data_IF_060700967486
#
_entry.id   IF_060700967486
#
_cell.length_a   1.000
_cell.length_b   1.000
_cell.length_c   1.000
_cell.angle_alpha   90.00
_cell.angle_beta   90.00
_cell.angle_gamma   90.00
#
_symmetry.space_group_name_H-M   'P 1'
#
loop_
_entity.id
_entity.type
_entity.pdbx_description
1 polymer ?
#
# COMPACT_ATOMS: atom_id res chain seq x y z
N UNK A 1 10.66 -8.00 22.48
CA UNK A 1 11.03 -6.43 22.38
C UNK A 1 11.16 -6.78 20.27
N UNK A 2 10.34 -5.17 20.41
CA UNK A 2 10.59 -4.57 18.87
C UNK A 2 11.32 -4.61 17.99
N UNK A 3 11.50 -4.38 16.74
CA UNK A 3 12.46 -4.19 15.87
C UNK A 3 13.17 -2.37 16.04
N UNK A 4 12.29 -1.41 16.36
CA UNK A 4 12.34 -0.49 16.69
C UNK A 4 13.80 -0.31 17.83
N UNK A 5 12.98 -1.13 19.28
CA UNK A 5 13.52 -1.11 20.88
C UNK A 5 15.06 -1.81 20.07
N UNK A 6 14.97 -3.17 19.32
CA UNK A 6 16.58 -3.02 18.68
C UNK A 6 17.36 -2.60 18.38
N UNK A 7 16.91 -1.70 17.20
CA UNK A 7 17.66 -0.67 16.93
C UNK A 7 17.70 0.21 17.03
N UNK A 8 17.15 0.67 18.51
CA UNK A 8 17.61 1.75 18.89
C UNK A 8 18.87 1.39 20.06
N UNK A 9 18.42 0.51 21.11
CA UNK A 9 20.06 -0.80 21.63
C UNK A 9 20.97 -0.70 20.31
N UNK A 10 21.32 -0.41 19.04
CA UNK A 10 22.39 -0.14 18.04
C UNK A 10 22.33 -2.00 17.54
N UNK A 11 21.35 -3.01 17.81
CA UNK A 11 21.39 -4.21 17.59
C UNK A 11 20.68 -4.31 16.25
N UNK A 12 21.73 -4.74 15.08
CA UNK A 12 21.34 -4.81 13.96
C UNK A 12 19.93 -6.83 14.13
N UNK A 13 19.14 -6.70 13.52
CA UNK A 13 18.62 -8.18 13.46
C UNK A 13 18.56 -8.85 12.02
N UNK A 14 18.13 -9.81 12.18
CA UNK A 14 18.17 -11.18 11.04
C UNK A 14 17.26 -10.48 10.22
N UNK A 15 16.30 -9.78 10.21
CA UNK A 15 15.30 -9.03 9.57
C UNK A 15 15.99 -7.78 8.95
N UNK A 16 16.44 -6.73 9.33
CA UNK A 16 17.39 -5.85 8.89
C UNK A 16 18.85 -6.19 8.17
N UNK A 17 19.15 -7.12 8.26
CA UNK A 17 20.18 -7.80 7.36
C UNK A 17 19.07 -8.44 6.02
N UNK A 18 18.33 -9.09 6.07
CA UNK A 18 17.65 -9.47 4.61
C UNK A 18 16.94 -8.24 4.11
N UNK A 19 16.78 -7.21 5.03
CA UNK A 19 16.37 -6.02 4.08
C UNK A 19 16.97 -5.45 3.05
N UNK A 20 18.53 -5.48 3.92
CA UNK A 20 19.66 -4.57 3.30
C UNK A 20 19.84 -5.16 1.67
N UNK A 21 20.27 -6.44 2.31
CA UNK A 21 20.35 -7.04 0.72
C UNK A 21 19.53 -7.09 -0.04
N UNK A 22 18.33 -7.40 0.08
CA UNK A 22 17.06 -6.72 -0.85
C UNK A 22 17.26 -5.47 -1.62
N UNK A 23 17.86 -4.52 -1.08
CA UNK A 23 17.56 -2.98 -1.09
C UNK A 23 18.91 -2.33 -1.73
N UNK A 24 20.03 -3.30 -1.98
CA UNK A 24 21.16 -3.16 -1.80
C UNK A 24 21.88 -1.72 -0.93
N UNK A 25 21.07 -2.06 0.48
CA UNK A 25 22.34 -0.75 1.19
C UNK A 25 23.13 -1.60 2.34
N UNK A 26 23.61 -0.82 3.12
CA UNK A 26 24.29 -1.63 4.41
C UNK A 26 23.33 -2.21 5.90
N UNK A 27 23.05 -3.31 6.63
CA UNK A 27 22.08 -3.80 7.37
C UNK A 27 22.36 -2.29 8.69
N UNK A 28 23.35 -1.49 8.94
CA UNK A 28 23.07 -0.14 9.67
C UNK A 28 22.82 0.57 8.81
N UNK A 29 22.36 0.66 7.50
CA UNK A 29 21.60 1.94 7.12
C UNK A 29 20.10 1.74 7.45
N UNK A 30 19.74 0.16 7.83
CA UNK A 30 18.19 -0.06 8.11
C UNK A 30 18.26 0.60 9.32
N UNK A 31 19.10 -0.21 10.39
CA UNK A 31 19.15 0.05 11.59
C UNK A 31 18.88 1.72 12.14
N UNK A 32 19.49 2.46 11.48
CA UNK A 32 19.69 3.96 11.50
C UNK A 32 18.44 4.06 11.42
N UNK A 33 17.63 3.78 9.71
CA UNK A 33 16.59 4.16 9.91
C UNK A 33 15.43 3.59 10.61
N UNK A 34 15.47 2.17 10.80
CA UNK A 34 14.53 1.69 12.16
C UNK A 34 14.30 2.60 13.26
N UNK A 35 15.56 2.93 13.74
CA UNK A 35 15.73 3.25 15.14
C UNK A 35 15.36 5.13 14.76
N UNK A 36 14.97 5.85 13.68
CA UNK A 36 15.14 7.11 13.44
C UNK A 36 13.54 6.92 13.45
N UNK A 37 12.81 5.92 13.29
CA UNK A 37 11.33 5.67 12.23
C UNK A 37 11.30 6.19 11.23
N UNK A 38 11.95 6.07 10.20
CA UNK A 38 11.94 6.30 9.15
C UNK A 38 11.92 5.38 8.00
N UNK A 39 12.09 4.23 8.81
CA UNK A 39 11.79 2.73 7.85
C UNK A 39 11.32 1.92 8.69
N UNK A 40 9.98 1.30 8.81
CA UNK A 40 9.57 0.36 9.52
C UNK A 40 9.71 -0.88 8.48
N UNK A 41 9.70 -2.12 9.61
CA UNK A 41 9.70 -3.44 8.84
C UNK A 41 9.02 -3.92 9.88
N UNK A 42 7.36 -4.52 8.68
CA UNK A 42 6.70 -5.02 9.33
C UNK A 42 6.33 -6.44 9.61
N UNK A 43 6.64 -7.25 10.82
CA UNK A 43 6.84 -8.48 10.85
C UNK A 43 6.29 -8.54 12.31
N UNK A 44 5.51 -9.55 12.95
CA UNK A 44 4.98 -9.95 13.41
C UNK A 44 5.62 -11.15 14.16
N UNK A 45 5.77 -11.16 15.31
CA UNK A 45 7.00 -12.18 16.44
C UNK A 45 6.22 -13.57 15.69
N UNK A 46 5.31 -13.58 16.08
CA UNK A 46 3.86 -15.10 15.26
C UNK A 46 4.09 -15.37 13.89
N UNK A 47 4.50 -14.40 12.94
CA UNK A 47 4.82 -14.93 11.60
C UNK A 47 5.96 -15.29 11.24
N UNK A 48 6.37 -16.78 10.81
CA UNK A 48 7.46 -17.22 10.53
C UNK A 48 8.25 -17.85 9.33
N UNK A 49 6.74 -17.16 8.25
CA UNK A 49 7.32 -17.61 6.70
C UNK A 49 6.99 -16.48 5.94
N UNK A 50 7.28 -15.46 6.68
CA UNK A 50 7.42 -14.09 6.21
C UNK A 50 8.99 -13.81 5.74
N UNK A 51 8.86 -13.13 4.54
CA UNK A 51 10.39 -12.57 3.41
C UNK A 51 10.00 -10.78 3.97
N UNK A 52 11.17 -10.28 5.08
CA UNK A 52 10.77 -8.87 5.64
C UNK A 52 11.00 -8.01 4.49
N UNK A 53 10.02 -6.97 4.82
CA UNK A 53 10.20 -5.60 3.87
C UNK A 53 10.24 -4.39 4.55
N UNK A 54 11.37 -4.15 3.79
CA UNK A 54 11.76 -2.69 4.99
C UNK A 54 10.62 -1.44 3.82
N UNK A 55 10.05 -0.84 4.56
CA UNK A 55 9.29 0.42 3.78
C UNK A 55 9.49 1.49 4.82
N UNK A 56 10.48 2.68 4.18
CA UNK A 56 10.56 3.76 4.21
C UNK A 56 11.66 4.43 2.89
N UNK A 57 12.38 5.68 3.54
CA UNK A 57 13.13 6.49 3.31
C UNK A 57 14.54 5.82 2.58
N UNK A 58 15.11 6.21 0.90
CA UNK A 58 16.00 5.44 0.51
C UNK A 58 16.63 4.02 -0.02
N UNK A 59 14.48 3.37 0.36
CA UNK A 59 14.59 2.13 -0.03
C UNK A 59 13.62 1.93 -1.41
N UNK A 60 13.41 0.97 -1.84
CA UNK A 60 12.77 1.14 -3.35
C UNK A 60 11.53 1.61 -2.49
N UNK A 61 10.38 1.83 -3.67
CA UNK A 61 8.85 2.25 -3.50
C UNK A 61 8.19 0.76 -3.53
N UNK A 62 7.63 0.78 -2.16
CA UNK A 62 6.68 -0.76 -2.18
C UNK A 62 5.21 -0.23 -2.51
N UNK A 63 4.49 -1.41 -2.88
CA UNK A 63 3.54 -1.61 -3.49
C UNK A 63 2.45 -2.82 -2.61
N UNK A 64 1.18 -2.38 -1.95
CA UNK A 64 0.32 -2.96 -0.84
C UNK A 64 -1.03 -3.61 -2.35
N UNK A 65 -1.24 -4.46 -2.39
CA UNK A 65 -2.72 -5.34 -2.97
C UNK A 65 -3.62 -5.62 -1.93
N UNK A 66 -5.07 -4.90 -1.81
CA UNK A 66 -6.07 -5.34 -1.23
C UNK A 66 -7.03 -6.28 -1.43
N UNK A 67 -7.44 -7.42 -0.76
CA UNK A 67 -8.67 -8.45 -0.92
C UNK A 67 -9.49 -8.31 0.38
N UNK A 68 -10.31 -9.61 0.16
CA UNK A 68 -10.95 -9.77 1.40
C UNK A 68 -12.83 -10.29 1.28
N UNK A 69 -12.97 -10.25 2.22
CA UNK A 69 -14.57 -11.64 1.69
C UNK A 69 -15.53 -10.12 1.90
N UNK A 70 -16.31 -9.80 0.68
CA UNK A 70 -17.36 -9.36 0.84
C UNK A 70 -18.83 -9.59 0.18
N UNK A 71 -19.94 -9.54 0.99
CA UNK A 71 -21.19 -9.75 0.32
C UNK A 71 -21.31 -11.57 0.45
N UNK A 72 -22.50 -12.39 -0.24
CA UNK A 72 -22.92 -13.41 -0.08
C UNK A 72 -21.87 -14.65 -1.19
N UNK A 73 -21.56 -13.40 -2.19
CA UNK A 73 -20.77 -14.44 -3.68
C UNK A 73 -19.30 -15.05 -3.33
N UNK A 74 -18.72 -13.91 -2.03
CA UNK A 74 -17.05 -13.86 -1.96
C UNK A 74 -17.12 -15.48 -1.49
N UNK A 75 -15.80 -15.88 -1.93
CA UNK A 75 -15.59 -17.23 -1.21
C UNK A 75 -13.83 -17.22 -0.51
N UNK A 76 -13.49 -17.87 0.16
CA UNK A 76 -12.26 -17.95 0.62
C UNK A 76 -10.61 -18.26 -0.47
N UNK A 77 -11.61 -19.34 -0.69
CA UNK A 77 -11.08 -20.12 -2.30
C UNK A 77 -10.59 -18.85 -3.44
N UNK A 78 -11.60 -18.25 -3.47
CA UNK A 78 -11.19 -17.08 -4.49
C UNK A 78 -10.50 -15.59 -3.97
N UNK A 79 -10.63 -15.83 -2.70
CA UNK A 79 -10.02 -14.45 -1.99
C UNK A 79 -8.48 -14.76 -2.07
N UNK A 80 -7.97 -16.21 -1.60
CA UNK A 80 -6.81 -16.65 -1.51
C UNK A 80 -6.03 -16.65 -3.27
N UNK A 81 -6.67 -17.15 -4.31
CA UNK A 81 -6.52 -16.64 -5.55
C UNK A 81 -6.01 -15.69 -5.80
N UNK A 82 -6.89 -14.69 -5.92
CA UNK A 82 -6.44 -13.01 -5.51
C UNK A 82 -4.95 -12.50 -5.29
N UNK A 83 -4.95 -13.69 -4.12
CA UNK A 83 -3.38 -12.81 -3.12
C UNK A 83 -2.41 -13.77 -3.59
N UNK A 84 -2.18 -14.82 -4.06
CA UNK A 84 -1.46 -15.50 -5.13
C UNK A 84 -1.00 -14.66 -6.31
N UNK A 85 -2.05 -14.63 -6.56
CA UNK A 85 -2.42 -13.76 -8.08
C UNK A 85 -1.11 -12.04 -7.75
N UNK A 86 -1.64 -11.77 -7.14
CA UNK A 86 -0.94 -10.11 -6.35
C UNK A 86 0.39 -10.86 -6.31
N UNK A 87 0.68 -11.73 -5.32
CA UNK A 87 1.77 -12.49 -5.20
C UNK A 87 2.92 -12.17 -6.39
N UNK A 88 1.87 -13.11 -7.33
CA UNK A 88 2.65 -13.13 -8.58
C UNK A 88 3.28 -12.19 -9.94
N UNK A 89 2.23 -10.91 -9.60
CA UNK A 89 2.57 -9.83 -10.17
C UNK A 89 3.14 -9.13 -8.95
N UNK A 90 3.98 -9.42 -8.06
CA UNK A 90 4.89 -8.65 -7.42
C UNK A 90 4.39 -7.60 -6.88
N UNK A 91 3.21 -7.72 -5.83
CA UNK A 91 3.19 -6.71 -4.38
C UNK A 91 3.75 -7.11 -3.97
N UNK A 92 4.68 -6.27 -2.52
CA UNK A 92 5.53 -6.08 -1.44
C UNK A 92 4.61 -6.22 -0.36
N UNK A 93 3.00 -6.23 -0.53
CA UNK A 93 2.17 -6.51 0.99
C UNK A 93 0.78 -6.86 0.49
N UNK A 94 0.09 -7.43 1.00
CA UNK A 94 -1.34 -7.60 1.22
C UNK A 94 -2.08 -6.84 2.06
N UNK A 95 -3.33 -6.58 1.87
CA UNK A 95 -4.20 -6.10 3.24
C UNK A 95 -5.77 -7.05 3.06
N UNK A 96 -5.78 -7.70 3.65
CA UNK A 96 -7.18 -8.51 4.12
C UNK A 96 -8.03 -7.24 4.59
N UNK A 97 -9.30 -7.22 4.04
CA UNK A 97 -10.26 -5.97 4.37
C UNK A 97 -11.25 -6.26 4.05
N UNK A 98 -11.62 -8.04 4.72
CA UNK A 98 -12.55 -8.78 5.05
C UNK A 98 -13.66 -8.33 5.70
N UNK A 99 -14.80 -7.65 5.70
CA UNK A 99 -15.75 -7.18 6.17
C UNK A 99 -16.76 -8.31 6.46
N UNK A 100 -17.21 -9.28 5.60
CA UNK A 100 -18.20 -10.24 5.88
C UNK A 100 -17.52 -11.97 5.87
N UNK A 101 -18.97 -12.53 6.30
CA UNK A 101 -18.29 -14.40 6.19
C UNK A 101 -17.10 -14.58 7.68
N UNK A 102 -16.48 -15.96 7.37
CA UNK A 102 -15.85 -16.18 8.53
C UNK A 102 -14.56 -15.77 8.16
N UNK A 103 -14.13 -13.72 8.79
CA UNK A 103 -13.23 -13.10 8.59
C UNK A 103 -12.14 -13.82 9.31
N UNK A 104 -12.46 -14.33 10.48
CA UNK A 104 -11.48 -15.35 11.21
C UNK A 104 -10.30 -16.02 10.08
N UNK A 105 -11.14 -17.23 9.74
CA UNK A 105 -10.48 -18.08 8.41
C UNK A 105 -10.02 -17.20 7.57
N UNK A 106 -10.18 -16.69 6.84
CA UNK A 106 -10.42 -16.02 5.86
C UNK A 106 -8.77 -15.18 6.16
N UNK A 107 -8.55 -14.75 7.50
CA UNK A 107 -7.58 -13.83 7.54
C UNK A 107 -6.11 -14.98 8.00
N UNK A 108 -6.44 -15.90 8.30
CA UNK A 108 -5.49 -17.29 8.50
C UNK A 108 -4.81 -17.97 7.29
N UNK A 109 -5.63 -18.41 6.56
CA UNK A 109 -5.66 -18.31 4.93
C UNK A 109 -5.36 -17.74 4.06
N UNK A 110 -4.93 -16.50 4.62
CA UNK A 110 -4.69 -15.00 3.51
C UNK A 110 -3.00 -15.24 4.37
N UNK A 111 -2.77 -14.99 5.50
CA UNK A 111 -1.75 -15.65 6.30
C UNK A 111 -0.94 -16.50 6.00
N UNK A 112 -1.11 -18.20 5.78
CA UNK A 112 -0.85 -19.42 4.96
C UNK A 112 -0.58 -18.63 3.77
N UNK A 113 -1.46 -17.83 2.69
CA UNK A 113 -0.97 -17.92 1.20
C UNK A 113 0.16 -16.75 0.84
N UNK A 114 0.20 -15.89 1.58
CA UNK A 114 1.71 -14.86 1.49
C UNK A 114 2.90 -14.90 2.03
N UNK A 115 4.15 -14.79 1.24
CA UNK A 115 5.18 -14.14 2.09
C UNK A 115 5.35 -13.22 2.61
N UNK A 116 4.31 -12.35 1.92
CA UNK A 116 5.11 -10.81 2.08
C UNK A 116 4.09 -10.18 3.00
N UNK A 117 4.77 -8.65 3.60
CA UNK A 117 3.49 -8.41 4.91
C UNK A 117 2.37 -8.19 4.59
N UNK A 118 1.91 -8.76 5.42
CA UNK A 118 0.42 -9.20 5.72
C UNK A 118 -0.62 -7.92 6.98
N UNK A 119 -1.39 -6.98 5.82
CA UNK A 119 -1.95 -5.82 7.31
C UNK A 119 -3.51 -6.01 7.08
N UNK A 120 -4.36 -5.27 8.21
CA UNK A 120 -5.80 -5.23 8.10
C UNK A 120 -6.41 -4.33 8.81
N UNK A 121 -7.85 -4.14 8.88
CA UNK A 121 -8.62 -2.92 9.90
C UNK A 121 -9.27 -3.58 10.40
N UNK A 122 -8.72 -4.18 11.99
CA UNK A 122 -9.64 -4.71 13.17
C UNK A 122 -10.98 -4.10 13.26
N UNK A 123 -11.30 -2.37 12.89
CA UNK A 123 -12.30 -2.26 13.43
C UNK A 123 -13.45 -2.66 12.29
N UNK A 124 -13.08 -3.22 11.35
CA UNK A 124 -14.03 -3.80 10.45
C UNK A 124 -15.07 -5.03 10.89
N UNK A 125 -13.75 -6.10 11.22
CA UNK A 125 -13.82 -7.33 11.65
C UNK A 125 -14.78 -6.89 13.19
N UNK A 126 -14.51 -5.83 13.83
CA UNK A 126 -15.05 -5.72 14.92
C UNK A 126 -16.69 -5.28 15.01
N UNK A 127 -16.97 -4.34 13.80
CA UNK A 127 -18.09 -4.06 13.46
C UNK A 127 -19.30 -4.48 12.92
N UNK A 128 -18.64 -5.72 12.03
CA UNK A 128 -18.93 -7.10 11.51
C UNK A 128 -19.99 -7.79 12.72
N UNK A 129 -18.59 -7.90 13.56
CA UNK A 129 -19.34 -8.83 14.56
C UNK A 129 -20.21 -8.20 16.01
N UNK A 130 -20.09 -7.09 15.92
CA UNK A 130 -21.03 -6.00 17.32
C UNK A 130 -22.59 -6.14 16.51
N UNK A 131 -22.21 -5.57 14.65
CA UNK A 131 -23.50 -6.40 13.92
C UNK A 131 -24.18 -7.24 14.38
N UNK A 132 -24.06 -8.42 13.98
CA UNK A 132 -23.68 -9.62 14.23
C UNK A 132 -24.79 -10.17 15.86
N UNK A 133 -23.90 -9.42 16.73
CA UNK A 133 -24.12 -9.82 17.94
C UNK A 133 -25.58 -9.05 18.66
N UNK A 134 -25.11 -7.61 18.33
CA UNK A 134 -26.21 -6.85 18.94
C UNK A 134 -27.35 -6.27 18.10
N UNK A 135 -27.19 -6.84 16.28
CA UNK A 135 -28.42 -6.08 15.80
C UNK A 135 -27.94 -4.83 15.08
N UNK A 136 -26.70 -4.20 15.55
CA UNK A 136 -26.43 -2.93 14.71
C UNK A 136 -24.93 -3.09 15.39
N UNK A 137 -24.27 -2.38 14.62
CA UNK A 137 -22.43 -2.28 14.25
C UNK A 137 -22.03 -0.64 15.61
N UNK A 138 -23.38 0.15 15.61
CA UNK A 138 -23.47 0.94 16.52
C UNK A 138 -23.32 0.99 17.92
N UNK A 139 -23.48 -0.32 18.28
CA UNK A 139 -24.13 -0.87 19.47
C UNK A 139 -22.53 -1.52 20.16
N UNK A 140 -20.99 -1.62 19.13
CA UNK A 140 -20.09 -1.77 19.51
C UNK A 140 -19.69 -1.56 20.68
N UNK A 141 -19.30 -2.85 21.65
CA UNK A 141 -18.37 -2.10 22.97
C UNK A 141 -16.89 -1.95 22.90
N UNK A 142 -16.25 -1.00 23.65
CA UNK A 142 -15.38 -0.86 23.59
C UNK A 142 -14.01 -2.12 23.47
N UNK A 143 -14.36 -3.18 24.38
CA UNK A 143 -13.76 -4.16 24.69
C UNK A 143 -14.07 -5.10 23.72
N UNK A 144 -15.16 -5.23 22.66
CA UNK A 144 -15.09 -5.85 21.74
C UNK A 144 -14.13 -5.58 20.57
N UNK A 145 -13.55 -4.46 20.38
CA UNK A 145 -12.80 -3.60 19.64
C UNK A 145 -11.68 -4.08 19.83
N UNK A 146 -11.50 -4.44 21.28
CA UNK A 146 -10.02 -4.48 21.92
C UNK A 146 -9.70 -5.67 21.42
N UNK A 147 -11.00 -7.14 21.75
CA UNK A 147 -10.25 -8.28 21.90
C UNK A 147 -10.30 -8.57 20.21
N UNK A 148 -10.59 -7.79 19.35
CA UNK A 148 -10.16 -8.34 17.72
C UNK A 148 -8.58 -7.72 17.53
N UNK A 149 -8.39 -6.52 18.17
CA UNK A 149 -7.29 -6.07 17.42
C UNK A 149 -6.13 -6.93 18.29
N UNK A 150 -6.51 -7.30 19.34
CA UNK A 150 -5.27 -8.74 20.37
C UNK A 150 -5.24 -9.94 19.35
N UNK A 151 -6.94 -9.90 19.07
CA UNK A 151 -6.82 -11.52 18.18
C UNK A 151 -6.23 -11.72 17.01
N UNK A 152 -6.14 -10.59 16.26
CA UNK A 152 -5.67 -9.95 14.86
C UNK A 152 -3.85 -10.27 14.89
N UNK A 153 -3.50 -9.44 16.14
CA UNK A 153 -2.25 -9.20 16.57
C UNK A 153 -1.65 -10.49 16.60
N UNK A 154 -2.18 -11.61 17.58
CA UNK A 154 -2.09 -12.52 18.41
C UNK A 154 -1.99 -13.82 16.64
N UNK A 155 -2.99 -13.63 15.92
CA UNK A 155 -2.67 -14.37 14.35
C UNK A 155 -1.72 -14.62 14.00
N UNK A 156 -0.77 -12.96 14.09
CA UNK A 156 0.10 -12.74 13.33
C UNK A 156 0.28 -11.96 12.47
N UNK A 157 -1.16 -10.90 11.86
CA UNK A 157 -0.83 -10.08 11.42
C UNK A 157 0.14 -8.96 11.52
N UNK A 158 0.82 -8.37 10.58
CA UNK A 158 2.12 -7.59 10.62
C UNK A 158 1.97 -6.44 11.07
N UNK A 159 0.34 -5.82 10.37
CA UNK A 159 0.36 -4.24 10.83
C UNK A 159 -0.74 -4.67 10.41
N UNK A 160 -1.23 -3.05 11.37
CA UNK A 160 -2.75 -3.02 12.07
C UNK A 160 -3.11 -1.39 11.31
N UNK A 161 -3.99 -1.46 10.53
CA UNK A 161 -4.30 0.08 9.90
C UNK A 161 -5.42 0.28 11.12
N UNK A 162 -5.48 1.30 11.94
CA UNK A 162 -6.29 1.99 12.89
C UNK A 162 -6.95 3.56 12.63
N UNK A 163 -7.75 4.11 12.63
CA UNK A 163 -8.04 5.29 12.54
C UNK A 163 -8.32 6.17 14.19
N UNK A 164 -7.13 5.81 14.63
CA UNK A 164 -6.32 6.68 15.76
C UNK A 164 -6.50 8.38 15.76
N UNK A 165 -6.55 8.46 14.96
CA UNK A 165 -6.28 9.99 14.80
C UNK A 165 -7.97 10.92 14.63
N UNK A 166 -9.32 10.29 13.99
CA UNK A 166 -10.36 10.88 14.00
C UNK A 166 -11.10 11.49 15.18
N UNK A 167 -10.47 12.75 15.41
CA UNK A 167 -11.48 13.07 16.91
C UNK A 167 -12.86 13.76 16.55
N UNK A 168 -13.63 13.80 18.09
CA UNK A 168 -14.98 14.53 17.83
C UNK A 168 -14.61 16.41 17.47
N UNK A 169 -13.58 16.50 17.58
CA UNK A 169 -13.37 17.74 17.26
C UNK A 169 -13.09 18.13 15.53
N UNK A 170 -12.53 17.17 14.84
CA UNK A 170 -12.80 17.09 13.44
C UNK A 170 -13.72 16.76 12.74
N UNK A 171 -14.82 16.15 13.32
CA UNK A 171 -16.20 15.32 12.85
C UNK A 171 -16.87 16.69 13.31
N UNK A 172 -16.89 17.11 14.16
CA UNK A 172 -17.96 19.00 14.45
C UNK A 172 -16.93 19.73 13.04
N UNK A 173 -15.65 19.96 12.81
CA UNK A 173 -15.41 20.22 11.60
C UNK A 173 -15.65 20.47 10.12
N UNK A 174 -15.64 18.64 10.03
CA UNK A 174 -15.81 18.17 8.76
C UNK A 174 -17.69 18.69 8.58
N UNK A 175 -18.29 18.55 9.68
CA UNK A 175 -19.58 19.10 9.42
C UNK A 175 -19.78 20.10 9.14
N UNK A 176 -19.25 21.53 9.83
CA UNK A 176 -19.23 22.90 9.72
C UNK A 176 -18.51 23.27 8.45
N UNK A 177 -17.73 22.65 7.95
CA UNK A 177 -16.99 23.16 6.60
C UNK A 177 -17.80 22.38 5.08
N UNK A 178 -18.34 21.31 5.02
CA UNK A 178 -19.21 20.81 4.13
C UNK A 178 -18.74 20.56 3.08
N UNK A 179 -18.08 19.39 3.18
CA UNK A 179 -17.39 18.57 1.47
C UNK A 179 -18.23 18.17 0.73
N UNK A 180 -17.90 18.02 -0.27
CA UNK A 180 -18.46 17.45 -1.53
C UNK A 180 -18.88 15.93 -0.85
N UNK A 181 -17.69 15.33 -0.89
CA UNK A 181 -17.64 13.80 -0.79
C UNK A 181 -17.81 13.59 1.01
N UNK A 182 -18.55 13.44 1.67
CA UNK A 182 -18.93 13.76 3.35
C UNK A 182 -17.61 13.32 4.03
N UNK A 183 -17.83 11.31 3.73
CA UNK A 183 -17.16 10.35 4.13
C UNK A 183 -16.87 9.00 3.54
N UNK A 184 -15.23 9.28 2.46
CA UNK A 184 -15.27 7.46 2.21
C UNK A 184 -14.44 6.69 2.77
N UNK A 185 -14.47 7.04 3.95
CA UNK A 185 -13.11 5.85 4.64
C UNK A 185 -14.12 5.07 5.22
N UNK A 186 -14.57 3.36 4.39
CA UNK A 186 -15.00 3.10 4.99
C UNK A 186 -15.49 2.70 6.76
N UNK A 187 -13.87 2.28 7.63
CA UNK A 187 -13.88 2.23 8.96
C UNK A 187 -14.14 3.59 9.69
N UNK A 188 -13.80 4.58 8.83
CA UNK A 188 -13.52 5.88 9.33
C UNK A 188 -15.19 6.81 9.46
N UNK A 189 -15.78 6.48 8.68
CA UNK A 189 -17.75 6.58 8.49
C UNK A 189 -18.00 6.10 9.48
N UNK A 190 -17.68 4.49 9.94
CA UNK A 190 -18.43 3.65 10.51
C UNK A 190 -18.17 4.08 12.37
N UNK A 191 -16.76 4.01 12.47
CA UNK A 191 -16.38 5.02 13.35
C UNK A 191 -16.95 6.17 14.21
N UNK A 192 -17.22 7.41 12.87
CA UNK A 192 -17.52 8.69 13.78
C UNK A 192 -19.37 8.17 13.63
N UNK A 193 -19.92 7.23 12.58
CA UNK A 193 -21.31 6.66 13.14
C UNK A 193 -21.41 6.35 14.61
N UNK A 194 -20.15 5.34 15.07
CA UNK A 194 -20.44 5.12 16.53
C UNK A 194 -20.03 5.84 17.52
N UNK A 195 -19.19 7.06 17.03
CA UNK A 195 -18.69 8.41 18.16
C UNK A 195 -19.99 9.42 18.05
N UNK A 196 -21.24 9.59 17.41
CA UNK A 196 -21.59 10.38 16.86
C UNK A 196 -23.11 9.30 18.29
N UNK A 197 -23.47 8.18 17.47
CA UNK A 197 -24.49 7.45 18.44
C UNK A 197 -24.40 7.52 19.62
N UNK A 198 -23.46 7.07 20.17
CA UNK A 198 -22.65 7.03 21.48
C UNK A 198 -22.58 8.02 22.48
N UNK A 199 -22.20 9.54 21.99
CA UNK A 199 -21.72 10.87 22.28
C UNK A 199 -20.65 10.34 22.75
N UNK A 200 -19.69 10.20 22.19
CA UNK A 200 -18.17 9.18 22.85
C UNK A 200 -16.99 9.63 21.68
N UNK A 201 -16.04 9.84 22.79
CA UNK A 201 -15.20 10.55 21.53
C UNK A 201 -14.30 8.86 21.04
N UNK A 202 -13.60 8.82 20.26
CA UNK A 202 -12.82 7.92 19.77
C UNK A 202 -12.32 6.65 20.35
N UNK A 203 -12.44 6.07 20.22
CA UNK A 203 -12.08 4.85 21.45
C UNK A 203 -10.92 4.47 21.78
N UNK A 204 -10.27 4.10 20.04
CA UNK A 204 -8.77 3.94 19.51
C UNK A 204 -7.67 5.47 19.98
N UNK A 205 -8.65 6.50 20.20
CA UNK A 205 -7.52 7.90 20.61
C UNK A 205 -7.53 7.91 22.04
N UNK A 206 -9.01 7.51 22.81
CA UNK A 206 -9.17 7.36 24.48
C UNK A 206 -7.84 6.40 25.08
N UNK A 207 -7.74 5.48 24.13
CA UNK A 207 -7.30 4.13 24.52
C UNK A 207 -5.85 3.78 23.76
N UNK A 208 -5.31 4.80 23.76
CA UNK A 208 -4.16 4.86 22.49
C UNK A 208 -3.08 3.95 23.24
N UNK A 209 -2.47 4.21 24.45
CA UNK A 209 -1.78 3.16 25.40
C UNK A 209 -2.05 1.73 25.49
N UNK A 210 -3.42 1.33 25.07
CA UNK A 210 -3.72 -0.24 24.91
C UNK A 210 -3.36 -0.69 23.58
N UNK A 211 -3.34 0.32 22.73
CA UNK A 211 -3.41 -0.13 21.18
C UNK A 211 -1.77 0.08 21.31
N UNK A 212 -0.89 0.80 21.81
CA UNK A 212 0.25 0.75 21.97
C UNK A 212 1.12 -0.65 23.00
N UNK A 213 0.37 -1.53 23.66
CA UNK A 213 0.91 -2.54 24.73
C UNK A 213 0.33 -3.63 23.53
N UNK A 214 -0.47 -3.85 23.11
CA UNK A 214 -0.84 -4.59 21.75
C UNK A 214 0.45 -4.98 20.61
N UNK A 215 0.37 -3.69 20.29
CA UNK A 215 1.05 -3.83 19.19
C UNK A 215 2.82 -4.22 19.51
N UNK A 216 3.32 -3.68 20.84
CA UNK A 216 4.48 -3.60 21.20
C UNK A 216 4.64 -5.01 21.32
N UNK A 217 3.56 -5.92 22.13
CA UNK A 217 3.81 -7.60 22.65
C UNK A 217 3.87 -8.63 21.59
N UNK A 218 3.43 -7.91 20.41
CA UNK A 218 3.88 -8.56 19.05
C UNK A 218 4.46 -8.26 17.68
N UNK A 219 4.99 -7.04 18.17
CA UNK A 219 6.16 -6.34 17.38
C UNK A 219 5.31 -6.20 15.74
N UNK A 220 4.39 -5.51 16.05
CA UNK A 220 3.39 -5.02 14.70
C UNK A 220 3.72 -3.91 14.77
N UNK A 221 3.54 -3.43 13.53
CA UNK A 221 3.90 -2.03 13.03
C UNK A 221 2.38 -1.25 13.15
N UNK A 222 1.94 -0.40 13.45
CA UNK A 222 0.60 0.59 13.38
C UNK A 222 0.64 1.38 12.15
N UNK A 223 -0.14 1.23 11.34
CA UNK A 223 -0.13 2.17 10.40
C UNK A 223 -1.69 3.16 10.76
N UNK A 224 -1.22 4.37 11.06
CA UNK A 224 -2.17 5.13 11.21
C UNK A 224 -2.87 5.58 10.35
N UNK A 225 -4.28 5.12 10.16
CA UNK A 225 -5.46 5.02 9.25
C UNK A 225 -6.02 6.79 9.03
N UNK A 226 -6.39 6.96 7.89
CA UNK A 226 -6.71 8.81 7.95
C UNK A 226 -8.38 8.11 7.30
N UNK A 227 -8.66 8.39 8.93
CA UNK A 227 -10.73 8.72 8.18
C UNK A 227 -11.04 9.93 7.40
N UNK A 228 -10.72 11.43 7.54
CA UNK A 228 -10.58 12.23 6.95
C UNK A 228 -10.19 12.28 5.70
N UNK A 229 -9.74 11.32 4.80
CA UNK A 229 -9.13 11.65 3.16
C UNK A 229 -10.00 11.84 2.54
N UNK A 230 -9.45 13.02 1.46
CA UNK A 230 -10.66 13.09 0.52
C UNK A 230 -11.09 12.33 -0.19
N UNK A 231 -12.88 12.04 -0.59
CA UNK A 231 -12.95 11.31 -1.34
C UNK A 231 -13.29 11.90 -2.93
N UNK A 232 -13.29 13.16 -2.88
CA UNK A 232 -13.08 14.25 -4.51
C UNK A 232 -12.20 14.67 -4.62
N UNK A 233 -11.56 14.98 -5.42
CA UNK A 233 -10.67 15.86 -5.71
C UNK A 233 -10.55 17.44 -4.71
N UNK A 234 -11.91 17.94 -4.64
CA UNK A 234 -12.15 19.34 -4.22
C UNK A 234 -12.02 18.98 -2.61
N UNK A 235 -12.20 17.98 -2.28
CA UNK A 235 -12.04 17.90 -0.47
C UNK A 235 -10.40 17.86 -0.35
N UNK A 236 -9.17 18.06 -1.43
CA UNK A 236 -7.96 17.72 -1.44
C UNK A 236 -7.86 18.38 -0.57
N UNK A 237 -6.49 18.74 0.61
CA UNK A 237 -6.08 19.52 1.41
C UNK A 237 -6.91 20.96 2.40
N UNK A 238 -8.57 19.77 2.57
CA UNK A 238 -9.29 20.87 3.76
C UNK A 238 -8.96 20.25 4.94
N UNK A 239 -9.72 21.76 5.66
CA UNK A 239 -9.83 21.57 7.41
C UNK A 239 -9.43 20.36 7.77
N UNK A 240 -10.41 19.08 8.05
CA UNK A 240 -10.81 18.35 8.23
C UNK A 240 -9.56 17.26 8.21
N UNK A 241 -8.87 17.32 6.88
CA UNK A 241 -7.54 16.31 5.88
C UNK A 241 -6.45 16.86 7.27
N UNK A 242 -6.30 18.14 7.16
CA UNK A 242 -5.34 18.72 7.82
C UNK A 242 -5.17 18.83 9.21
N UNK A 243 -6.32 18.88 9.75
CA UNK A 243 -6.39 19.05 11.35
C UNK A 243 -6.21 17.33 11.74
N UNK A 244 -6.44 16.26 11.11
CA UNK A 244 -6.03 14.57 11.38
C UNK A 244 -4.48 14.47 11.41
N UNK A 245 -4.16 15.19 10.36
CA UNK A 245 -2.95 14.68 10.09
C UNK A 245 -1.88 15.59 10.53
N UNK A 246 -2.11 16.74 11.56
CA UNK A 246 -1.76 17.44 13.01
C UNK A 246 -1.98 16.45 13.77
N UNK A 247 -2.54 15.43 14.40
CA UNK A 247 -3.17 14.19 15.30
C UNK A 247 -2.76 13.52 14.80
N UNK A 248 -2.19 12.66 13.66
CA UNK A 248 -1.74 11.69 13.09
C UNK A 248 -0.03 11.89 13.81
N UNK A 249 0.31 13.53 13.46
CA UNK A 249 1.61 13.53 13.77
C UNK A 249 2.16 13.64 15.37
N UNK A 250 1.10 13.43 16.26
CA UNK A 250 1.22 13.50 17.79
C UNK A 250 0.86 11.99 18.08
N UNK A 251 0.37 11.01 17.57
CA UNK A 251 0.01 9.64 17.51
C UNK A 251 1.26 8.78 17.32
N UNK A 252 2.44 9.33 16.31
CA UNK A 252 3.25 8.59 15.66
C UNK A 252 4.59 9.13 16.93
N UNK A 253 4.85 10.15 17.19
CA UNK A 253 5.60 10.40 18.53
C UNK A 253 5.37 9.65 19.65
N UNK A 254 4.05 9.30 20.54
CA UNK A 254 3.68 8.47 21.30
C UNK A 254 3.60 6.79 20.82
N UNK A 255 3.90 6.74 19.62
CA UNK A 255 3.85 5.46 19.21
C UNK A 255 5.89 4.86 19.14
N UNK A 256 6.16 6.06 18.97
CA UNK A 256 7.85 5.75 18.55
C UNK A 256 8.59 5.90 20.26
N UNK A 257 8.04 6.77 20.85
CA UNK A 257 8.25 6.70 22.63
C UNK A 257 8.44 5.66 23.20
N UNK A 258 6.91 4.33 22.49
CA UNK A 258 6.39 3.05 23.41
C UNK A 258 7.38 2.36 22.70
N UNK A 259 8.12 2.41 21.58
CA UNK A 259 8.98 1.34 20.97
C UNK A 259 8.70 0.87 20.15
N UNK A 260 7.36 1.11 19.51
CA UNK A 260 6.27 0.74 18.31
C UNK A 260 6.89 1.54 16.60
N UNK A 261 6.73 0.55 16.02
CA UNK A 261 7.16 0.84 14.62
C UNK A 261 5.76 0.86 14.21
N UNK A 262 5.82 2.84 13.72
CA UNK A 262 4.09 3.48 12.91
C UNK A 262 4.93 3.92 11.33
N UNK A 263 3.66 3.65 10.65
CA UNK A 263 3.76 4.90 9.22
C UNK A 263 2.48 5.00 9.17
N UNK A 264 2.28 5.93 8.36
CA UNK A 264 0.97 7.06 8.39
C UNK A 264 0.30 6.66 6.90
N UNK A 265 -1.13 6.56 7.07
CA UNK A 265 -2.06 6.12 5.78
C UNK A 265 -2.44 7.09 5.60
N UNK A 266 -2.34 7.68 3.89
CA UNK A 266 -2.67 9.02 3.24
C UNK A 266 -3.97 9.25 2.46
N UNK A 267 -4.02 10.13 1.73
CA UNK A 267 -5.12 10.34 0.75
C UNK A 267 -5.71 9.58 -0.47
N UNK A 268 -7.05 9.53 -0.78
CA UNK A 268 -7.44 8.79 -2.18
C UNK A 268 -7.22 9.82 -3.17
N UNK A 269 -8.15 11.30 -2.96
CA UNK A 269 -8.22 11.88 -3.97
C UNK A 269 -7.69 13.10 -4.34
N UNK A 270 -6.90 13.32 -4.68
CA UNK A 270 -5.61 14.62 -4.78
C UNK A 270 -5.30 14.96 -6.21
N UNK A 271 -5.59 16.55 -6.44
CA UNK A 271 -5.46 16.85 -7.92
C UNK A 271 -4.40 17.32 -7.99
N UNK A 272 -2.89 16.65 -9.21
CA UNK A 272 -1.93 16.95 -9.14
C UNK A 272 -1.08 17.53 -7.91
N UNK A 273 -1.31 19.26 -8.46
CA UNK A 273 -1.02 20.29 -7.74
C UNK A 273 -0.80 20.31 -6.37
N UNK A 274 -1.78 19.77 -5.68
CA UNK A 274 -1.58 19.53 -4.36
C UNK A 274 -0.69 18.12 -4.02
N UNK A 275 -0.35 17.67 -4.68
CA UNK A 275 0.48 15.88 -3.99
C UNK A 275 1.54 15.98 -3.54
N UNK A 276 2.26 16.99 -4.25
CA UNK A 276 4.27 17.83 -3.26
C UNK A 276 3.63 18.06 -2.08
N UNK A 277 2.53 18.89 -1.94
CA UNK A 277 2.08 19.73 -0.68
C UNK A 277 1.92 18.67 0.80
N UNK A 278 0.90 17.49 -0.19
CA UNK A 278 0.41 16.75 0.95
C UNK A 278 1.51 15.75 1.67
N UNK A 279 2.57 15.00 0.82
CA UNK A 279 3.67 14.64 0.97
C UNK A 279 4.59 15.25 2.37
N UNK A 280 5.16 16.46 1.50
CA UNK A 280 5.55 17.13 2.27
C UNK A 280 4.95 17.84 3.58
N UNK A 281 3.77 18.12 3.73
CA UNK A 281 3.00 18.24 5.18
C UNK A 281 2.92 17.34 5.99
N UNK A 282 3.20 15.62 5.74
CA UNK A 282 2.95 14.27 6.26
C UNK A 282 4.35 14.23 7.24
N UNK A 283 5.17 14.07 5.90
CA UNK A 283 7.11 14.05 6.54
C UNK A 283 7.09 15.05 7.46
N UNK A 284 6.68 16.27 7.47
CA UNK A 284 6.81 17.65 8.33
C UNK A 284 6.79 17.34 9.90
N UNK A 285 4.58 16.98 9.76
CA UNK A 285 4.45 16.67 10.79
C UNK A 285 4.35 15.59 11.85
N UNK A 286 4.38 14.57 11.33
CA UNK A 286 4.58 12.59 11.27
C UNK A 286 5.95 12.51 11.57
N UNK A 287 7.07 14.07 11.32
CA UNK A 287 8.75 13.31 11.86
C UNK A 287 8.91 11.71 11.00
N UNK A 288 8.76 12.51 9.57
CA UNK A 288 9.54 11.34 8.62
C UNK A 288 9.08 10.07 8.85
N UNK A 289 7.83 9.70 9.80
CA UNK A 289 7.49 8.45 9.28
C UNK A 289 6.88 7.85 7.74
N UNK A 290 7.26 6.41 7.14
CA UNK A 290 6.67 5.96 6.03
C UNK A 290 5.12 6.53 5.69
N UNK A 291 5.14 6.71 4.83
CA UNK A 291 3.95 7.32 4.01
C UNK A 291 3.18 6.59 2.82
N UNK A 292 2.12 5.86 3.05
CA UNK A 292 1.38 4.68 2.39
C UNK A 292 -0.18 5.60 2.11
N UNK A 293 0.09 5.86 1.06
CA UNK A 293 -0.89 6.60 0.00
C UNK A 293 -1.96 5.44 -1.19
N UNK A 294 -3.19 5.85 -0.71
CA UNK A 294 -4.47 5.24 -1.65
C UNK A 294 -4.52 5.59 -3.42
N UNK A 295 -3.59 5.06 -4.25
CA UNK A 295 -3.45 5.41 -5.30
C UNK A 295 -2.16 6.60 -5.30
N UNK A 296 -2.27 8.10 -5.05
CA UNK A 296 -4.18 8.82 -5.23
C UNK A 296 -4.27 8.82 -6.50
N UNK A 297 -5.76 9.06 -7.00
CA UNK A 297 -6.15 9.49 -7.94
C UNK A 297 -6.24 10.86 -8.41
N UNK A 298 -6.02 11.10 -9.71
CA UNK A 298 -5.59 12.65 -9.89
C UNK A 298 -6.64 13.47 -10.60
N UNK A 299 -7.75 12.82 -10.79
CA UNK A 299 -8.97 12.94 -11.60
C UNK A 299 -9.88 12.04 -11.27
N UNK A 300 -11.38 12.84 -11.22
CA UNK A 300 -12.50 12.14 -10.77
C UNK A 300 -13.34 11.46 -11.61
N UNK A 301 -13.22 12.00 -13.14
CA UNK A 301 -13.90 11.51 -14.02
C UNK A 301 -13.44 10.13 -14.40
N UNK A 302 -12.54 9.31 -14.34
CA UNK A 302 -12.17 8.23 -14.80
C UNK A 302 -12.52 6.56 -14.66
N UNK A 303 -13.59 6.40 -13.56
CA UNK A 303 -14.28 5.88 -13.25
C UNK A 303 -14.35 4.35 -14.30
N UNK A 304 -13.42 3.31 -14.05
CA UNK A 304 -13.43 2.12 -14.58
C UNK A 304 -11.98 2.14 -15.03
N UNK A 305 -11.69 2.69 -15.00
CA UNK A 305 -9.94 3.05 -15.11
C UNK A 305 -9.01 4.03 -14.49
N UNK A 306 -9.84 4.31 -12.91
CA UNK A 306 -8.77 4.96 -11.70
C UNK A 306 -7.33 4.31 -11.75
N UNK A 307 -6.96 2.72 -12.05
CA UNK A 307 -6.24 2.57 -11.30
C UNK A 307 -4.97 3.17 -12.58
N UNK A 308 -5.49 3.79 -13.69
CA UNK A 308 -4.51 4.69 -14.55
C UNK A 308 -4.38 6.11 -13.43
N UNK A 309 -5.35 6.25 -13.28
CA UNK A 309 -5.52 8.13 -12.77
C UNK A 309 -4.47 7.31 -11.22
N UNK A 310 -4.73 6.52 -10.50
CA UNK A 310 -4.24 6.46 -9.32
C UNK A 310 -2.43 6.12 -9.78
N UNK A 311 -2.30 5.32 -10.50
CA UNK A 311 -0.91 5.08 -10.79
C UNK A 311 -0.01 6.43 -11.45
N UNK A 312 -1.12 7.61 -11.76
CA UNK A 312 -0.04 9.16 -12.13
C UNK A 312 0.14 9.26 -11.09
N UNK A 313 -1.07 9.75 -9.94
CA UNK A 313 -0.63 10.30 -8.38
C UNK A 313 0.10 9.52 -7.81
N UNK A 314 0.24 7.73 -7.80
CA UNK A 314 1.02 6.99 -7.24
C UNK A 314 2.62 7.53 -7.28
N UNK A 315 2.81 7.68 -8.39
CA UNK A 315 4.05 8.22 -9.48
C UNK A 315 4.53 9.35 -8.80
N UNK A 316 3.99 9.94 -8.79
CA UNK A 316 4.19 11.31 -8.29
C UNK A 316 4.27 11.69 -6.16
N UNK A 317 3.70 10.98 -5.89
CA UNK A 317 3.76 11.25 -4.37
C UNK A 317 4.35 10.48 -4.15
N UNK A 318 5.21 9.18 -5.05
CA UNK A 318 6.44 8.36 -4.06
C UNK A 318 7.51 9.41 -4.67
N UNK A 319 7.42 9.69 -5.93
CA UNK A 319 9.08 10.59 -6.36
C UNK A 319 8.56 11.84 -5.14
N UNK A 320 7.60 12.14 -4.92
CA UNK A 320 7.63 13.42 -3.98
C UNK A 320 8.28 13.09 -2.16
N UNK A 321 8.32 11.65 -1.55
CA UNK A 321 8.94 11.26 -0.57
C UNK A 321 7.71 10.17 0.11
N UNK A 322 6.51 9.53 -0.63
CA UNK A 322 6.06 8.51 -0.47
C UNK A 322 6.85 7.28 -0.82
N UNK A 323 6.52 6.41 0.19
CA UNK A 323 7.33 5.10 0.48
C UNK A 323 6.62 3.49 0.19
N UNK A 324 5.02 4.08 0.10
CA UNK A 324 4.23 2.90 0.22
C UNK A 324 2.72 3.26 -0.60
N UNK A 325 2.69 2.25 -1.42
CA UNK A 325 1.41 2.27 -2.74
C UNK A 325 0.45 1.87 -2.09
N UNK A 326 -1.01 2.14 -2.08
CA UNK A 326 -1.66 1.03 -1.85
C UNK A 326 -2.21 1.15 -3.63
N UNK A 327 -2.46 0.30 -3.92
CA UNK A 327 -3.17 0.02 -5.34
C UNK A 327 -4.32 0.24 -5.74
N UNK A 328 -4.80 0.73 -6.75
CA UNK A 328 -6.17 0.53 -7.02
C UNK A 328 -6.60 -0.25 -8.59
N UNK A 329 -7.89 -0.54 -8.06
CA UNK A 329 -8.16 -1.46 -9.78
C UNK A 329 -8.92 -0.85 -10.66
N UNK A 330 -9.45 -1.31 -11.44
CA UNK A 330 -10.49 -0.68 -12.75
C UNK A 330 -11.35 -0.44 -11.57
N UNK A 331 -11.89 -1.80 -11.11
CA UNK A 331 -13.48 -2.14 -9.95
C UNK A 331 -13.58 -0.66 -9.16
N UNK A 332 -12.56 0.11 -8.77
CA UNK A 332 -12.90 1.07 -7.95
C UNK A 332 -14.06 1.88 -8.34
N UNK A 333 -14.57 2.54 -6.98
CA UNK A 333 -15.85 3.19 -7.28
C UNK A 333 -17.19 2.44 -7.88
N UNK A 334 -16.71 1.61 -9.15
CA UNK A 334 -18.11 0.31 -9.41
C UNK A 334 -17.97 -1.09 -9.12
N UNK A 335 -17.13 -1.36 -8.12
CA UNK A 335 -17.54 -3.30 -7.69
C UNK A 335 -16.35 -3.60 -7.09
N UNK A 336 -16.15 -4.92 -6.97
CA UNK A 336 -15.44 -5.65 -6.14
C UNK A 336 -14.73 -6.20 -7.42
N UNK A 337 -13.03 -6.33 -7.44
CA UNK A 337 -12.64 -6.36 -8.45
C UNK A 337 -12.31 -8.24 -8.51
N UNK A 338 -12.46 -8.48 -10.13
CA UNK A 338 -11.38 -10.01 -10.04
C UNK A 338 -9.79 -10.38 -10.07
N UNK A 339 -9.81 -11.37 -10.52
CA UNK A 339 -8.12 -11.64 -10.37
C UNK A 339 -7.81 -11.22 -11.28
N UNK A 340 -7.93 -11.00 -12.26
CA UNK A 340 -7.19 -10.06 -13.33
C UNK A 340 -7.30 -8.27 -13.45
N UNK A 341 -8.26 -8.10 -12.54
CA UNK A 341 -8.04 -6.89 -12.54
C UNK A 341 -7.00 -7.05 -10.62
N UNK A 342 -7.42 -7.53 -10.51
CA UNK A 342 -6.20 -7.38 -9.23
C UNK A 342 -4.47 -7.49 -9.60
N UNK A 343 -4.34 -8.14 -10.49
CA UNK A 343 -3.04 -8.27 -11.40
C UNK A 343 -2.84 -6.80 -11.81
N UNK A 344 -3.90 -6.32 -12.90
CA UNK A 344 -3.89 -5.35 -13.63
C UNK A 344 -3.74 -3.98 -12.19
N UNK A 345 -4.49 -3.74 -11.45
CA UNK A 345 -4.05 -3.10 -10.07
C UNK A 345 -2.53 -3.07 -9.90
N UNK A 346 -1.96 -4.31 -9.40
CA UNK A 346 -0.71 -4.66 -8.80
C UNK A 346 0.61 -3.84 -10.09
N UNK A 347 0.02 -4.42 -11.21
CA UNK A 347 0.79 -3.89 -12.38
C UNK A 347 1.31 -2.72 -12.51
N UNK A 348 0.01 -1.99 -12.45
CA UNK A 348 -0.12 -0.25 -12.56
C UNK A 348 0.39 0.28 -11.67
N UNK A 349 0.54 -0.10 -10.22
CA UNK A 349 1.21 0.37 -8.83
C UNK A 349 2.48 0.06 -8.99
N UNK A 350 3.23 -1.14 -9.26
CA UNK A 350 4.51 -1.18 -9.98
C UNK A 350 5.13 -0.27 -10.83
N UNK A 351 4.38 -0.41 -11.81
CA UNK A 351 4.89 1.02 -12.72
C UNK A 351 5.36 2.20 -12.14
N UNK A 352 4.24 2.57 -11.58
CA UNK A 352 4.03 3.99 -10.38
C UNK A 352 5.12 3.87 -9.28
N UNK A 353 5.61 2.92 -8.78
CA UNK A 353 6.60 2.76 -8.19
C UNK A 353 7.97 2.92 -8.80
N UNK A 354 8.28 2.21 -9.71
CA UNK A 354 9.59 2.19 -10.70
C UNK A 354 9.65 3.61 -10.99
N UNK A 355 8.69 3.89 -11.51
CA UNK A 355 8.36 5.50 -12.11
C UNK A 355 9.65 6.20 -11.20
N UNK A 356 8.76 6.41 -10.27
CA UNK A 356 9.26 7.16 -9.00
C UNK A 356 10.62 6.50 -8.71
N UNK A 357 11.56 5.40 -8.33
CA UNK A 357 12.41 5.03 -8.07
C UNK A 357 13.34 5.50 -9.47
N UNK A 358 13.07 5.63 -10.51
CA UNK A 358 13.70 5.93 -11.56
C UNK A 358 13.98 7.78 -11.52
N UNK A 359 12.66 8.50 -11.12
CA UNK A 359 12.78 9.96 -10.98
C UNK A 359 13.62 10.15 -9.30
N UNK A 360 14.40 9.54 -8.75
CA UNK A 360 14.91 9.22 -7.50
C UNK A 360 16.39 9.01 -7.83
N UNK A 361 16.66 8.38 -8.51
CA UNK A 361 18.09 8.32 -9.33
C UNK A 361 18.27 7.19 -8.77
N UNK A 362 17.45 5.91 -8.29
CA UNK A 362 17.81 4.77 -7.66
C UNK A 362 18.71 3.75 -8.90
N UNK A 363 20.12 3.21 -8.56
CA UNK A 363 20.75 2.96 -9.48
C UNK A 363 20.15 1.35 -10.09
N UNK A 364 19.35 0.69 -9.13
CA UNK A 364 19.14 -0.44 -9.41
C UNK A 364 17.53 -0.54 -10.59
N UNK A 365 16.71 0.94 -10.28
CA UNK A 365 15.54 0.92 -11.07
C UNK A 365 16.56 1.35 -12.66
N UNK A 366 17.48 2.50 -12.45
CA UNK A 366 18.03 2.47 -13.87
C UNK A 366 18.72 1.51 -14.57
N UNK A 367 19.14 0.98 -13.85
CA UNK A 367 20.11 -0.46 -14.58
C UNK A 367 18.80 -1.28 -15.12
N UNK A 368 17.44 -1.30 -14.39
CA UNK A 368 16.91 -2.61 -14.83
C UNK A 368 16.17 -1.51 -16.96
N UNK A 369 15.74 -0.41 -16.72
CA UNK A 369 15.44 0.16 -17.92
C UNK A 369 16.66 -0.18 -18.76
N UNK A 370 17.17 0.26 -18.80
CA UNK A 370 18.76 0.18 -19.77
C UNK A 370 19.07 -1.65 -20.39
N UNK A 371 18.80 -2.27 -19.03
CA UNK A 371 18.89 -3.96 -19.61
C UNK A 371 17.70 -4.29 -20.00
N UNK A 372 16.45 -3.48 -20.68
CA UNK A 372 15.18 -4.08 -21.14
C UNK A 372 15.55 -3.20 -22.20
N UNK A 373 16.13 -2.01 -22.49
CA UNK A 373 16.12 -1.10 -23.61
C UNK A 373 17.53 -1.80 -24.44
N UNK A 374 18.32 -2.11 -23.68
CA UNK A 374 19.50 -2.77 -24.36
C UNK A 374 19.05 -3.80 -25.36
N UNK A 375 18.13 -4.71 -24.92
CA UNK A 375 17.55 -6.22 -25.05
C UNK A 375 16.99 -6.10 -26.54
N UNK A 376 15.97 -4.88 -26.31
CA UNK A 376 15.41 -4.27 -27.27
C UNK A 376 15.75 -3.94 -28.40
N UNK A 377 17.00 -3.26 -28.28
CA UNK A 377 18.17 -2.99 -29.38
C UNK A 377 18.73 -4.09 -30.17
N UNK A 378 18.78 -4.85 -29.04
CA UNK A 378 19.66 -6.20 -29.71
C UNK A 378 18.81 -7.16 -30.14
N UNK A 379 17.27 -7.10 -30.31
CA UNK A 379 16.17 -7.68 -30.69
C UNK A 379 16.43 -9.08 -29.81
N UNK A 380 16.67 -9.24 -28.81
CA UNK A 380 16.92 -10.43 -27.84
C UNK A 380 15.17 -10.52 -27.04
N UNK A 381 14.23 -10.92 -27.80
CA UNK A 381 13.23 -11.30 -27.17
C UNK A 381 13.29 -11.69 -25.88
N UNK A 382 13.38 -12.74 -25.98
CA UNK A 382 13.56 -13.56 -24.12
C UNK A 382 13.90 -12.82 -23.49
N UNK A 383 15.29 -12.24 -23.98
CA UNK A 383 15.35 -11.31 -22.56
C UNK A 383 14.73 -9.48 -22.41
N UNK A 384 13.61 -9.45 -23.61
CA UNK A 384 13.42 -7.86 -23.34
C UNK A 384 11.99 -8.81 -22.36
N UNK A 385 11.32 -9.96 -22.79
CA UNK A 385 10.44 -10.38 -22.18
C UNK A 385 10.24 -10.90 -20.63
N UNK A 386 11.74 -11.35 -20.43
CA UNK A 386 11.99 -11.74 -18.48
C UNK A 386 12.22 -10.26 -18.30
N UNK A 387 13.13 -9.62 -18.42
CA UNK A 387 12.84 -8.00 -18.03
C UNK A 387 11.76 -7.26 -17.71
N UNK A 388 10.55 -7.91 -18.57
CA UNK A 388 9.39 -6.84 -18.26
C UNK A 388 8.79 -6.76 -17.08
N UNK A 389 8.15 -5.98 -16.69
CA UNK A 389 7.75 -5.72 -15.31
C UNK A 389 6.53 -7.00 -15.16
N UNK A 390 5.72 -7.53 -16.51
CA UNK A 390 4.72 -8.53 -16.53
C UNK A 390 4.89 -9.22 -17.34
N UNK A 391 6.11 -10.16 -17.50
CA UNK A 391 6.95 -11.25 -18.21
C UNK A 391 5.74 -12.11 -18.52
N UNK A 392 4.38 -12.73 -18.27
CA UNK A 392 3.32 -13.38 -18.84
C UNK A 392 2.65 -12.30 -19.88
N UNK A 393 2.45 -11.24 -19.35
CA UNK A 393 1.24 -10.32 -20.40
C UNK A 393 2.50 -9.87 -21.84
N UNK A 394 3.46 -9.96 -21.38
CA UNK A 394 4.35 -9.02 -22.61
C UNK A 394 4.75 -10.64 -23.72
N UNK A 395 4.80 -11.66 -23.09
CA UNK A 395 5.05 -12.98 -24.18
C UNK A 395 3.70 -13.21 -24.40
N UNK A 396 2.57 -13.08 -24.11
CA UNK A 396 0.92 -13.04 -24.22
C UNK A 396 0.84 -12.67 -25.45
N UNK A 397 1.08 -10.77 -25.73
CA UNK A 397 0.93 -10.28 -26.53
C UNK A 397 1.80 -10.19 -28.02
N UNK A 398 3.18 -10.59 -27.72
CA UNK A 398 4.13 -11.07 -28.64
C UNK A 398 3.32 -12.26 -29.22
N UNK A 399 3.49 -13.24 -28.55
CA UNK A 399 2.28 -14.46 -29.37
C UNK A 399 1.31 -13.90 -30.23
N UNK A 400 0.01 -13.46 -29.33
CA UNK A 400 -0.66 -13.03 -30.13
C UNK A 400 -0.81 -11.96 -31.65
N UNK A 401 0.25 -11.37 -31.42
CA UNK A 401 0.41 -10.32 -32.69
C UNK A 401 1.86 -10.33 -33.84
N UNK A 402 2.48 -11.58 -33.49
CA UNK A 402 3.34 -11.77 -34.01
C UNK A 402 3.53 -13.24 -34.75
N UNK A 403 3.86 -13.01 -36.57
CA UNK A 403 4.17 -14.12 -37.40
C UNK A 403 5.79 -14.73 -36.93
N UNK A 404 5.85 -15.56 -36.59
CA UNK A 404 7.37 -16.74 -35.77
C UNK A 404 8.30 -16.23 -37.00
N UNK A 405 7.85 -16.13 -38.11
CA UNK A 405 8.67 -16.00 -39.37
C UNK A 405 9.28 -14.87 -39.76
N UNK A 406 9.02 -13.92 -39.10
CA UNK A 406 9.79 -12.57 -39.45
C UNK A 406 10.39 -12.06 -38.46
N UNK A 407 11.78 -11.61 -38.66
CA UNK A 407 12.56 -10.86 -37.69
C UNK A 407 12.09 -9.55 -37.38
N UNK A 408 11.60 -8.37 -38.10
CA UNK A 408 11.12 -7.66 -37.17
C UNK A 408 9.80 -7.75 -36.28
N UNK A 409 9.37 -6.85 -35.49
CA UNK A 409 8.05 -6.18 -34.85
C UNK A 409 7.46 -6.22 -35.79
N UNK A 410 5.47 -6.95 -35.44
CA UNK A 410 4.79 -7.00 -35.98
C UNK A 410 4.21 -5.34 -36.46
N UNK A 411 4.60 -4.40 -35.37
CA UNK A 411 3.91 -3.11 -35.72
C UNK A 411 4.92 -2.08 -36.51
N UNK A 412 6.60 -2.56 -37.03
CA UNK A 412 7.00 -1.90 -38.05
C UNK A 412 7.17 -2.86 -39.15
N UNK A 413 7.03 -4.78 -39.26
CA UNK A 413 7.45 -5.33 -40.30
C UNK A 413 8.88 -4.55 -40.67
N UNK A 414 8.69 -4.46 -42.28
CA UNK A 414 9.41 -3.74 -43.58
C UNK A 414 10.35 -2.80 -43.14
N UNK A 415 9.54 -2.27 -42.10
CA UNK A 415 9.77 -0.46 -41.90
C UNK A 415 10.37 -0.24 -40.79
N UNK A 416 10.92 -1.18 -40.09
CA UNK A 416 11.87 -1.24 -38.88
C UNK A 416 12.32 0.12 -38.47
N UNK A 417 12.32 0.59 -37.53
CA UNK A 417 13.08 2.23 -37.35
C UNK A 417 14.79 1.97 -36.93
N UNK A 418 14.80 0.66 -36.48
CA UNK A 418 16.01 0.50 -36.06
C UNK A 418 17.19 -0.61 -36.49
N UNK A 419 16.39 -1.01 -38.34
CA UNK A 419 17.10 -1.37 -39.28
C UNK A 419 17.20 -0.06 -40.33
N UNK A 420 16.81 0.56 -40.35
CA UNK A 420 16.45 1.93 -41.29
C UNK A 420 17.83 2.75 -40.41
N UNK A 421 18.01 2.94 -39.29
CA UNK A 421 19.04 3.42 -38.24
C UNK A 421 20.18 3.17 -38.27
N UNK A 422 20.02 1.33 -38.83
CA UNK A 422 21.55 0.66 -37.92
C UNK A 422 22.11 0.91 -40.12
N UNK A 423 21.44 0.98 -40.72
CA UNK A 423 21.40 0.74 -42.00
C UNK A 423 22.56 2.44 -42.42
N UNK A 424 22.30 3.50 -41.79
CA UNK A 424 22.52 5.03 -41.98
C UNK A 424 23.47 5.29 -40.88
N UNK A 425 23.20 5.18 -40.26
CA UNK A 425 24.32 5.26 -38.83
C UNK A 425 25.54 4.14 -38.73
N UNK A 426 26.20 3.43 -39.12
CA UNK A 426 26.89 2.57 -39.58
C UNK A 426 26.56 1.46 -37.78
N UNK A 427 25.43 1.46 -37.62
CA UNK A 427 25.78 0.89 -36.29
C UNK A 427 25.60 -1.00 -36.62
N UNK A 428 25.86 -1.92 -35.55
CA UNK A 428 25.65 -3.04 -36.54
C UNK A 428 24.23 -3.26 -36.76
N UNK A 429 23.94 -3.94 -38.05
CA UNK A 429 22.95 -4.89 -38.36
C UNK A 429 22.44 -6.30 -37.13
N UNK A 430 22.07 -5.63 -36.44
CA UNK A 430 21.24 -6.94 -35.82
C UNK A 430 19.87 -6.70 -36.18
N UNK A 431 20.11 -7.65 -37.29
CA UNK A 431 18.72 -8.17 -38.22
C UNK A 431 17.80 -9.35 -36.51
N UNK A 432 16.68 -8.59 -36.78
CA UNK A 432 15.71 -8.61 -35.83
C UNK A 432 14.59 -10.38 -35.84
#
# INVERSE_FOLDING_TARGET
>A
MTQLIKALNGVVTPEMEQVADREGVTPEFIRQGVANGTIVIPRNINRRNIIPAGIGAGLKTKVSASVGLYGEKASIDTEVAKIKTAVEAGTDSIMDLSVSGDIDAMRREALAATPTPLGTLPFYQAVAEASRKHGSSLRMEVEELFEVIERQAADGVDFLALHCGTTMSIVERAKKEGRIDPLVSYGGSHLIGWMLYNNKENPLYENYDRVLEIARKYDVTISLADGMRPGCLADSLDGPQVQELVVLGELVRRAREAGVQVMVKGPGHVPLNHLKATVTLQKSLCKGAPYFVFGPLVTDIAAGYDHISAAIGGAISAWAGAEFICYVTASEHLGLPDIDQVREGVIAARIAAHAADLAKGMPEAVKWDRDLSRARKELDWEKQMALAIDPQRARQIRKERSDDSSSACAMCGKYCAMEVVAEYLGTAKTSC
#
